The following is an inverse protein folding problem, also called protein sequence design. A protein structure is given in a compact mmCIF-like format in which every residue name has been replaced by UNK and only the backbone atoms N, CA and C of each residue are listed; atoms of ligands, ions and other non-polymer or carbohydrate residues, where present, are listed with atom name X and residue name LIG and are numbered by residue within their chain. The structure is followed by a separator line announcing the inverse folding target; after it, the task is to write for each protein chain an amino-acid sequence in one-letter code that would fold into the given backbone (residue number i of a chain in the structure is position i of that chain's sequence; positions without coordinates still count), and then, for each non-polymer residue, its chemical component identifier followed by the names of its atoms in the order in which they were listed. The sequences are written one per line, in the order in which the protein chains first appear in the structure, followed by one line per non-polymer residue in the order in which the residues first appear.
data_IF_844832031235
#
_entry.id   IF_844832031235
#
_cell.length_a   1.000
_cell.length_b   1.000
_cell.length_c   1.000
_cell.angle_alpha   90.00
_cell.angle_beta   90.00
_cell.angle_gamma   90.00
#
_symmetry.space_group_name_H-M   'P 1'
#
loop_
_entity.id
_entity.type
_entity.pdbx_description
1 polymer ?
#
# COMPACT_ATOMS: atom_id res chain seq x y z
N UNK A 1 -4.36 -12.92 24.67
CA UNK A 1 -6.03 -11.79 24.01
C UNK A 1 -5.67 -10.71 24.15
N UNK A 2 -5.58 -9.48 23.00
CA UNK A 2 -5.53 -8.05 23.49
C UNK A 2 -6.37 -7.79 24.39
N UNK A 3 -5.89 -6.56 25.02
CA UNK A 3 -6.71 -5.40 25.78
C UNK A 3 -6.83 -4.43 24.98
N UNK A 4 -8.23 -3.30 25.74
CA UNK A 4 -8.43 -2.48 24.94
C UNK A 4 -7.16 -1.31 24.50
N UNK A 5 -5.89 -1.32 24.97
CA UNK A 5 -4.70 -0.61 25.04
C UNK A 5 -3.76 -0.72 24.17
N UNK A 6 -3.81 -2.28 24.34
CA UNK A 6 -3.02 -2.88 23.09
C UNK A 6 -3.23 -2.98 21.63
N UNK A 7 -4.73 -3.19 21.87
CA UNK A 7 -5.68 -2.75 20.07
C UNK A 7 -5.02 -1.17 19.53
N UNK A 8 -5.45 -0.22 20.66
CA UNK A 8 -5.38 1.23 19.81
C UNK A 8 -3.96 1.36 19.53
N UNK A 9 -2.89 1.09 20.39
CA UNK A 9 -1.22 1.21 19.86
C UNK A 9 -0.94 0.32 19.06
N UNK A 10 -1.96 -0.90 18.66
CA UNK A 10 -1.78 -1.79 17.35
C UNK A 10 -1.99 -1.15 16.07
N UNK A 11 -3.15 0.10 16.15
CA UNK A 11 -3.78 0.54 15.19
C UNK A 11 -2.55 2.11 15.11
N UNK A 12 -2.58 2.51 15.65
CA UNK A 12 -1.41 3.55 16.37
C UNK A 12 -0.16 3.10 15.30
N UNK A 13 0.14 2.21 15.74
CA UNK A 13 1.41 1.78 14.59
C UNK A 13 1.02 1.61 13.38
N UNK A 14 0.01 0.69 12.89
CA UNK A 14 0.04 0.70 11.37
C UNK A 14 -0.33 2.27 10.58
N UNK A 15 -1.04 2.94 11.35
CA UNK A 15 -1.16 4.42 10.92
C UNK A 15 0.15 5.18 10.54
N UNK A 16 1.06 4.71 12.03
CA UNK A 16 2.54 5.27 11.72
C UNK A 16 3.34 4.55 10.35
N UNK A 17 2.86 3.36 9.98
CA UNK A 17 3.40 2.83 8.89
C UNK A 17 3.29 3.13 7.75
N UNK A 18 1.95 3.59 7.90
CA UNK A 18 0.64 3.78 6.30
C UNK A 18 1.66 5.48 6.29
N UNK A 19 1.60 6.33 7.18
CA UNK A 19 2.11 7.55 6.86
C UNK A 19 3.62 7.48 6.49
N UNK A 20 4.50 6.29 7.10
CA UNK A 20 5.76 6.26 6.12
C UNK A 20 5.78 6.01 4.48
N UNK A 21 4.71 4.92 4.51
CA UNK A 21 4.60 4.05 3.15
C UNK A 21 4.24 5.86 2.09
N UNK A 22 3.11 6.67 2.85
CA UNK A 22 2.98 7.79 1.83
C UNK A 22 3.64 8.56 1.33
N UNK A 23 5.20 9.20 2.42
CA UNK A 23 6.39 9.79 2.09
C UNK A 23 6.63 8.59 1.53
N UNK A 24 7.06 7.76 1.58
CA UNK A 24 8.08 7.12 0.39
C UNK A 24 7.24 7.20 -1.17
N UNK A 25 6.44 6.86 -1.25
CA UNK A 25 5.35 7.08 -2.56
C UNK A 25 5.59 8.18 -2.95
N UNK A 26 5.66 9.79 -2.28
CA UNK A 26 6.20 11.12 -2.59
C UNK A 26 7.38 11.04 -2.56
N UNK A 27 8.27 10.39 -2.53
CA UNK A 27 9.86 10.91 -2.98
C UNK A 27 9.72 9.22 -4.10
N UNK A 28 9.22 8.84 -4.20
CA UNK A 28 9.29 8.08 -5.31
C UNK A 28 10.58 6.35 -4.80
N UNK A 29 10.56 6.69 -3.60
CA UNK A 29 11.32 5.34 -2.82
C UNK A 29 10.33 4.14 -2.87
N UNK A 30 10.55 3.11 -4.05
CA UNK A 30 9.52 2.63 -3.96
C UNK A 30 10.50 1.33 -3.17
N UNK A 31 11.42 1.05 -3.39
CA UNK A 31 12.39 -0.15 -2.23
C UNK A 31 11.95 -0.18 -0.94
N UNK A 32 11.51 1.22 -0.68
CA UNK A 32 11.30 1.93 0.69
C UNK A 32 9.72 1.23 0.87
N UNK A 33 8.75 1.90 0.07
CA UNK A 33 7.48 1.27 0.05
C UNK A 33 7.18 0.11 0.33
N UNK A 34 7.39 -1.40 -0.76
CA UNK A 34 7.40 -2.70 -0.85
C UNK A 34 8.07 -3.04 0.85
N UNK A 35 8.63 -2.41 1.46
CA UNK A 35 9.51 -3.13 2.85
C UNK A 35 8.23 -2.79 4.14
N UNK A 36 8.21 -1.32 3.61
CA UNK A 36 6.90 -0.73 4.73
C UNK A 36 5.69 -1.80 4.41
N UNK A 37 4.74 -2.00 3.38
CA UNK A 37 3.83 -2.40 3.09
C UNK A 37 3.98 -4.03 3.57
N UNK A 38 5.00 -4.85 3.47
CA UNK A 38 5.33 -6.04 4.09
C UNK A 38 5.33 -6.33 6.06
N UNK A 39 5.64 -4.90 6.43
CA UNK A 39 5.74 -4.60 8.02
C UNK A 39 3.96 -4.29 8.17
N UNK A 40 3.77 -3.32 7.53
CA UNK A 40 2.05 -3.06 7.39
C UNK A 40 0.96 -4.35 7.56
N UNK A 41 1.30 -4.96 6.64
CA UNK A 41 0.37 -6.48 6.47
C UNK A 41 0.70 -7.74 7.76
N UNK A 42 2.24 -7.34 8.27
CA UNK A 42 2.12 -8.31 9.85
C UNK A 42 1.52 -7.75 10.70
N UNK A 43 1.45 -6.66 10.97
CA UNK A 43 0.61 -5.30 12.15
C UNK A 43 -0.77 -5.95 11.90
N UNK A 44 -1.00 -5.93 10.33
CA UNK A 44 -2.68 -5.82 10.08
C UNK A 44 -3.22 -7.35 10.11
N UNK A 45 -2.17 -8.54 10.04
CA UNK A 45 -2.20 -9.93 10.49
C UNK A 45 -3.00 -10.16 11.85
N UNK A 46 -1.97 -9.68 12.74
CA UNK A 46 -1.87 -9.20 14.11
C UNK A 46 -3.24 -8.90 14.40
N UNK A 47 -3.30 -7.60 14.02
CA UNK A 47 -4.78 -7.32 14.40
C UNK A 47 -6.33 -8.22 14.24
N UNK A 48 -6.04 -8.71 12.98
CA UNK A 48 -7.30 -9.54 12.71
C UNK A 48 -7.07 -10.72 13.52
N UNK A 49 -6.01 -11.10 13.60
CA UNK A 49 -6.24 -12.04 14.76
C UNK A 49 -6.12 -12.22 16.34
N UNK A 50 -6.17 -11.10 16.89
CA UNK A 50 -5.78 -10.58 17.72
C UNK A 50 -7.37 -9.64 18.94
N UNK A 51 -7.67 -8.97 17.67
CA UNK A 51 -9.38 -9.05 17.77
C UNK A 51 -10.52 -9.80 17.85
N UNK A 52 -10.21 -10.40 18.89
CA UNK A 52 -11.57 -10.85 19.60
C UNK A 52 -12.29 -9.92 20.28
N UNK A 53 -13.70 -9.88 20.42
CA UNK A 53 -14.66 -8.73 20.74
C UNK A 53 -13.94 -7.85 21.76
N UNK A 54 -13.04 -7.39 21.78
CA UNK A 54 -12.88 -6.47 22.53
C UNK A 54 -13.68 -5.03 23.19
N UNK A 55 -14.57 -5.52 24.08
CA UNK A 55 -15.78 -3.78 23.30
C UNK A 55 -15.31 -2.58 23.97
N UNK A 56 -14.86 -2.20 22.83
CA UNK A 56 -13.79 -0.44 23.00
C UNK A 56 -15.59 0.15 23.27
N UNK A 57 -15.50 0.94 24.53
CA UNK A 57 -16.00 2.17 24.74
C UNK A 57 -15.55 3.27 24.81
N UNK A 58 -16.52 4.00 24.58
CA UNK A 58 -16.47 5.54 24.31
C UNK A 58 -15.38 6.31 23.95
N UNK A 59 -14.08 7.07 24.67
CA UNK A 59 -13.32 7.23 23.87
C UNK A 59 -12.50 6.37 22.98
N UNK A 60 -11.99 5.26 23.56
CA UNK A 60 -10.97 4.21 23.05
C UNK A 60 -11.60 3.62 21.76
N UNK A 61 -13.20 3.69 21.42
CA UNK A 61 -14.19 3.79 19.99
C UNK A 61 -13.68 4.81 19.23
N UNK A 62 -13.72 5.88 19.45
CA UNK A 62 -13.51 7.32 18.56
C UNK A 62 -12.20 7.16 18.29
N UNK A 63 -11.18 6.93 19.06
CA UNK A 63 -10.04 7.15 18.77
C UNK A 63 -9.83 6.43 17.86
N UNK A 64 -10.21 4.69 17.69
CA UNK A 64 -10.00 3.99 16.87
C UNK A 64 -10.25 4.09 15.68
N UNK A 65 -11.79 4.92 15.47
CA UNK A 65 -12.37 5.29 14.46
C UNK A 65 -11.81 6.59 13.68
N UNK A 66 -10.96 7.59 14.26
CA UNK A 66 -9.97 8.22 13.94
C UNK A 66 -8.46 7.75 13.17
N UNK A 67 -8.36 6.76 13.65
CA UNK A 67 -7.30 6.33 13.00
C UNK A 67 -7.13 5.66 12.10
N UNK A 68 -8.48 4.46 11.88
CA UNK A 68 -8.85 4.00 11.15
C UNK A 68 -8.86 4.94 9.38
N UNK A 69 -9.82 6.39 9.98
CA UNK A 69 -9.52 7.24 8.78
C UNK A 69 -8.26 8.07 8.22
N UNK A 70 -7.76 8.31 8.89
CA UNK A 70 -6.21 8.32 8.51
C UNK A 70 -5.66 7.25 8.11
N UNK A 71 -5.35 6.09 7.87
CA UNK A 71 -5.21 5.03 7.49
C UNK A 71 -5.75 4.83 6.28
N UNK A 72 -7.17 5.16 5.89
CA UNK A 72 -7.55 4.99 5.08
C UNK A 72 -7.22 6.15 3.24
N UNK A 73 -7.32 7.78 4.04
CA UNK A 73 -7.14 8.40 3.90
C UNK A 73 -5.46 8.38 2.94
N UNK A 74 -4.38 8.05 3.79
CA UNK A 74 -3.34 8.24 3.79
C UNK A 74 -3.27 6.80 2.47
N UNK A 75 -3.54 5.68 2.53
CA UNK A 75 -3.76 4.63 1.49
C UNK A 75 -4.42 4.88 0.10
N UNK A 76 -5.55 5.92 0.31
CA UNK A 76 -5.40 6.62 -1.03
C UNK A 76 -5.17 7.15 -1.39
N UNK A 77 -4.63 8.59 -1.25
CA UNK A 77 -3.34 9.29 -1.74
C UNK A 77 -1.94 8.37 -1.89
N UNK A 78 -1.56 6.87 -1.87
CA UNK A 78 -0.50 5.96 -2.32
C UNK A 78 -0.88 5.61 -3.13
N UNK A 79 -2.12 5.70 -3.56
CA UNK A 79 -3.30 4.74 -4.86
C UNK A 79 -2.87 5.66 -5.94
N UNK A 80 -3.34 6.94 -5.57
CA UNK A 80 -3.35 7.85 -6.71
C UNK A 80 -1.86 8.16 -7.01
N UNK A 81 -0.72 8.32 -6.18
CA UNK A 81 0.58 8.20 -6.74
C UNK A 81 1.08 7.18 -7.30
N UNK A 82 0.50 6.19 -7.31
CA UNK A 82 1.24 4.87 -7.37
C UNK A 82 0.65 4.41 -8.77
N UNK A 83 -0.86 4.78 -9.40
CA UNK A 83 -1.67 4.19 -10.24
C UNK A 83 -1.24 4.35 -11.53
N UNK A 84 -1.00 6.18 -11.41
CA UNK A 84 -0.74 6.27 -12.89
C UNK A 84 0.36 5.87 -13.20
N UNK A 85 1.64 6.31 -12.28
CA UNK A 85 3.01 5.84 -13.22
C UNK A 85 2.98 3.96 -13.45
N UNK A 86 2.19 3.01 -12.81
CA UNK A 86 2.01 1.55 -13.32
C UNK A 86 1.44 1.46 -14.93
N UNK A 87 0.44 2.29 -14.53
CA UNK A 87 -0.27 2.56 -16.07
C UNK A 87 0.50 3.04 -17.16
N UNK A 88 1.83 4.17 -16.72
CA UNK A 88 2.33 4.53 -17.80
C UNK A 88 3.57 3.25 -17.87
N UNK A 89 4.01 2.92 -16.86
CA UNK A 89 4.82 1.56 -17.42
C UNK A 89 4.34 0.31 -18.26
N UNK A 90 3.09 0.30 -18.25
CA UNK A 90 2.39 -0.81 -18.77
C UNK A 90 2.45 -0.52 -20.00
N UNK A 91 2.29 0.68 -20.46
CA UNK A 91 2.10 1.15 -21.81
C UNK A 91 3.25 1.63 -22.65
N UNK A 92 4.79 1.48 -21.87
CA UNK A 92 5.55 1.54 -22.37
C UNK A 92 6.19 0.11 -22.94
N UNK A 93 5.81 -0.99 -21.95
CA UNK A 93 6.04 -1.67 -21.91
C UNK A 93 5.74 -2.90 -22.90
N UNK A 94 4.56 -2.44 -23.74
CA UNK A 94 3.44 -2.54 -24.82
C UNK A 94 4.30 -2.19 -25.78
N UNK A 95 4.16 -1.13 -25.93
CA UNK A 95 5.07 -0.20 -27.13
C UNK A 95 5.88 -0.64 -27.73
N UNK A 96 7.13 -1.44 -26.86
CA UNK A 96 8.64 -1.61 -27.14
C UNK A 96 8.65 -3.27 -27.66
N UNK A 97 7.37 -3.83 -26.51
CA UNK A 97 6.96 -5.45 -27.24
C UNK A 97 6.61 -5.37 -28.84
N UNK A 98 5.64 -4.39 -29.11
CA UNK A 98 5.05 -4.43 -30.49
C UNK A 98 5.87 -3.93 -31.40
N UNK A 99 7.08 -2.90 -31.01
CA UNK A 99 8.33 -2.10 -31.57
C UNK A 99 9.10 -3.54 -32.32
N UNK A 100 9.08 -4.41 -31.13
CA UNK A 100 10.71 -5.83 -31.55
C UNK A 100 9.47 -6.72 -32.41
N UNK A 101 7.93 -6.91 -32.58
CA UNK A 101 7.45 -7.73 -33.21
C UNK A 101 7.71 -7.13 -34.73
N UNK A 102 7.22 -6.09 -35.20
CA UNK A 102 7.67 -5.19 -36.21
C UNK A 102 8.60 -5.24 -37.05
N UNK A 103 9.86 -4.93 -35.84
CA UNK A 103 11.15 -5.07 -36.39
C UNK A 103 11.54 -6.39 -37.25
N UNK A 104 11.20 -7.89 -36.51
CA UNK A 104 11.37 -8.87 -36.60
C UNK A 104 10.42 -9.34 -37.88
N UNK A 105 9.34 -8.81 -38.28
CA UNK A 105 8.91 -9.41 -39.38
C UNK A 105 9.13 -8.44 -40.60
N UNK A 106 9.28 -7.24 -40.79
CA UNK A 106 10.07 -6.60 -41.54
C UNK A 106 11.21 -7.16 -41.92
N UNK A 107 12.26 -7.07 -40.87
CA UNK A 107 13.78 -7.95 -41.08
C UNK A 107 13.99 -9.21 -41.59
N UNK A 108 12.96 -10.16 -41.17
CA UNK A 108 13.10 -11.52 -41.87
C UNK A 108 12.42 -11.23 -42.98
N UNK A 109 11.82 -10.53 -44.02
CA UNK A 109 11.15 -10.04 -45.41
C UNK A 109 12.31 -9.33 -46.13
N UNK A 110 13.95 -9.29 -45.77
CA UNK A 110 14.56 -8.93 -46.36
C UNK A 110 15.95 -10.07 -46.90
N UNK A 111 15.84 -10.71 -46.47
CA UNK A 111 16.81 -11.77 -46.42
C UNK A 111 16.52 -12.94 -47.63
#
# INVERSE_FOLDING_TARGET
MMNSQEVISLYETVAVITDQMLSAAREGDWDRLVELETRCASHVATLRQGEAPVALTGESRLRKVQIINKILADDREIRNLTEPWMLQLSQMMNSAGTERKLSQAYGASQG
#
